data_IF_094260797783
#
_entry.id   IF_094260797783
#
_cell.length_a   1.000
_cell.length_b   1.000
_cell.length_c   1.000
_cell.angle_alpha   90.00
_cell.angle_beta   90.00
_cell.angle_gamma   90.00
#
_symmetry.space_group_name_H-M   'P 1'
#
loop_
_entity.id
_entity.type
_entity.pdbx_description
1 polymer ?
#
# COMPACT_ATOMS: atom_id res chain seq x y z
N UNK A 1 16.88 -21.64 -9.51
CA UNK A 1 15.97 -22.88 -9.17
C UNK A 1 14.78 -23.09 -8.82
N UNK A 2 13.57 -23.66 -9.16
CA UNK A 2 14.07 -24.82 -10.40
C UNK A 2 12.85 -25.87 -10.24
N UNK A 3 12.26 -26.09 -11.49
CA UNK A 3 10.94 -27.33 -11.93
C UNK A 3 9.37 -26.64 -11.55
N UNK A 4 8.79 -26.08 -11.63
CA UNK A 4 7.80 -26.96 -13.21
C UNK A 4 7.47 -28.55 -12.56
N UNK A 5 6.23 -28.65 -12.39
CA UNK A 5 5.90 -30.00 -13.40
C UNK A 5 4.03 -29.33 -13.52
N UNK A 6 3.68 -30.35 -14.47
CA UNK A 6 2.33 -30.04 -15.42
C UNK A 6 2.10 -31.60 -15.97
N UNK A 7 0.48 -31.84 -15.63
CA UNK A 7 0.25 -33.04 -16.03
C UNK A 7 -1.12 -32.80 -16.56
N UNK A 8 -2.16 -33.45 -17.73
CA UNK A 8 -2.73 -33.15 -18.04
C UNK A 8 -3.04 -34.74 -19.10
N UNK A 9 -4.17 -35.38 -19.41
CA UNK A 9 -5.27 -36.12 -20.02
C UNK A 9 -5.05 -37.46 -19.31
N UNK A 10 -5.74 -38.70 -19.77
CA UNK A 10 -5.81 -38.89 -20.97
C UNK A 10 -7.39 -40.05 -20.87
N UNK A 11 -7.74 -40.61 -21.94
CA UNK A 11 -8.79 -41.72 -22.21
C UNK A 11 -10.50 -41.33 -21.33
N UNK A 12 -11.35 -41.84 -22.16
CA UNK A 12 -11.73 -42.67 -22.89
C UNK A 12 -12.58 -43.60 -21.96
N UNK A 13 -13.43 -44.74 -21.96
CA UNK A 13 -14.25 -45.08 -23.55
C UNK A 13 -15.68 -45.92 -23.34
N UNK A 14 -16.65 -45.44 -24.65
CA UNK A 14 -17.18 -46.26 -25.34
C UNK A 14 -18.29 -47.21 -23.87
N UNK A 15 -19.79 -46.17 -24.62
CA UNK A 15 -20.83 -47.46 -24.85
C UNK A 15 -22.14 -47.05 -25.97
N UNK A 16 -22.01 -48.08 -26.47
CA UNK A 16 -22.87 -47.43 -27.46
C UNK A 16 -24.33 -48.86 -27.81
N UNK A 17 -25.13 -48.59 -27.98
CA UNK A 17 -26.34 -49.91 -27.63
C UNK A 17 -27.50 -49.60 -28.14
N UNK A 18 -27.98 -49.65 -29.41
CA UNK A 18 -29.73 -50.30 -30.13
C UNK A 18 -30.05 -50.79 -29.43
N UNK A 19 -31.34 -50.94 -29.12
CA UNK A 19 -32.21 -52.05 -30.02
C UNK A 19 -33.86 -51.51 -30.38
N UNK A 20 -34.27 -51.12 -31.76
CA UNK A 20 -34.92 -52.68 -31.77
C UNK A 20 -36.24 -53.31 -31.11
N UNK A 21 -37.56 -53.34 -31.53
CA UNK A 21 -38.01 -52.83 -32.99
C UNK A 21 -39.84 -52.66 -32.58
N UNK A 22 -40.39 -52.75 -33.26
CA UNK A 22 -41.91 -52.39 -33.33
C UNK A 22 -43.15 -53.46 -32.97
N UNK A 23 -43.99 -53.33 -32.95
CA UNK A 23 -45.61 -53.86 -32.83
C UNK A 23 -46.52 -53.07 -33.40
N UNK A 24 -47.70 -53.07 -34.21
CA UNK A 24 -48.43 -54.44 -35.11
C UNK A 24 -48.25 -55.54 -34.48
N UNK A 25 -49.66 -55.98 -34.51
CA UNK A 25 -50.91 -55.95 -35.25
C UNK A 25 -51.98 -56.39 -34.42
N UNK A 26 -53.25 -56.33 -34.64
CA UNK A 26 -54.15 -57.15 -35.61
C UNK A 26 -55.04 -56.23 -36.18
N UNK A 27 -55.59 -57.01 -37.45
CA UNK A 27 -56.51 -55.97 -38.56
C UNK A 27 -57.81 -57.10 -38.45
N UNK A 28 -59.24 -57.36 -38.46
CA UNK A 28 -59.78 -57.49 -39.26
C UNK A 28 -60.82 -56.29 -39.15
N UNK A 29 -61.99 -55.79 -40.11
CA UNK A 29 -62.27 -56.66 -41.21
C UNK A 29 -63.58 -57.50 -41.41
N UNK A 30 -64.25 -56.31 -42.46
CA UNK A 30 -65.45 -56.17 -42.96
C UNK A 30 -66.85 -57.10 -42.95
N UNK A 31 -67.74 -56.50 -42.72
CA UNK A 31 -69.21 -56.88 -43.92
C UNK A 31 -70.33 -55.62 -43.57
N UNK A 32 -70.92 -54.98 -44.01
CA UNK A 32 -71.55 -55.28 -45.15
C UNK A 32 -73.28 -55.46 -44.68
N UNK A 33 -74.08 -54.88 -45.79
CA UNK A 33 -75.30 -55.10 -45.49
C UNK A 33 -76.46 -54.32 -44.34
N UNK A 34 -77.43 -53.89 -44.90
CA UNK A 34 -78.28 -53.79 -46.34
C UNK A 34 -79.18 -52.58 -45.88
N UNK A 35 -79.05 -51.95 -47.18
CA UNK A 35 -81.01 -51.03 -47.26
C UNK A 35 -82.03 -51.71 -47.87
N UNK A 36 -83.45 -51.40 -47.00
CA UNK A 36 -84.79 -51.03 -47.84
C UNK A 36 -84.75 -50.05 -46.65
N UNK A 37 -85.52 -48.80 -47.29
CA UNK A 37 -86.78 -49.14 -48.68
C UNK A 37 -87.98 -49.16 -48.15
N UNK A 38 -89.17 -48.68 -48.10
CA UNK A 38 -90.36 -49.14 -48.32
C UNK A 38 -90.91 -49.62 -46.55
N UNK A 39 -92.54 -49.15 -46.44
CA UNK A 39 -93.65 -48.25 -47.57
C UNK A 39 -94.75 -47.88 -46.51
N UNK A 40 -96.07 -47.71 -47.20
CA UNK A 40 -96.40 -46.96 -46.87
C UNK A 40 -97.77 -47.93 -45.48
N UNK A 41 -98.58 -47.44 -44.84
CA UNK A 41 -100.13 -47.17 -44.55
C UNK A 41 -100.65 -46.03 -44.01
N UNK A 42 -101.41 -45.57 -43.93
CA UNK A 42 -102.90 -45.19 -44.88
C UNK A 42 -104.08 -45.73 -43.39
N UNK A 43 -104.87 -45.22 -43.39
CA UNK A 43 -106.29 -45.40 -43.42
C UNK A 43 -106.84 -45.83 -41.90
N UNK A 44 -108.13 -45.87 -41.72
CA UNK A 44 -109.33 -45.39 -41.93
C UNK A 44 -110.49 -44.83 -40.66
N UNK A 45 -111.21 -43.80 -41.27
CA UNK A 45 -112.81 -43.60 -40.80
C UNK A 45 -112.88 -44.15 -39.16
N UNK A 46 -113.94 -43.66 -38.50
CA UNK A 46 -114.75 -43.04 -38.70
C UNK A 46 -115.32 -42.02 -37.68
N UNK A 47 -116.23 -41.36 -38.50
CA UNK A 47 -117.57 -40.53 -38.58
C UNK A 47 -118.51 -41.82 -37.10
N UNK A 48 -118.63 -41.19 -36.00
CA UNK A 48 -120.67 -40.86 -35.68
C UNK A 48 -120.29 -39.88 -34.44
N UNK A 49 -121.22 -38.90 -34.76
CA UNK A 49 -122.61 -38.66 -34.10
C UNK A 49 -122.50 -38.87 -32.35
N UNK A 50 -122.34 -37.99 -31.37
CA UNK A 50 -122.43 -37.85 -29.95
C UNK A 50 -123.29 -36.40 -30.08
N UNK A 51 -125.10 -37.83 -30.02
CA UNK A 51 -126.17 -37.12 -29.63
C UNK A 51 -127.07 -37.45 -28.59
N UNK A 52 -126.93 -37.21 -27.62
CA UNK A 52 -127.43 -37.70 -26.14
C UNK A 52 -128.37 -36.91 -25.82
N UNK A 53 -129.22 -37.63 -25.25
CA UNK A 53 -130.49 -37.52 -23.58
C UNK A 53 -130.67 -35.70 -24.01
N UNK A 54 -132.53 -36.08 -24.33
CA UNK A 54 -133.12 -35.78 -23.09
C UNK A 54 -134.99 -35.39 -24.09
N UNK A 55 -136.02 -36.42 -24.06
CA UNK A 55 -136.09 -37.16 -22.59
C UNK A 55 -137.03 -37.66 -22.67
N UNK A 56 -137.27 -39.27 -22.13
CA UNK A 56 -138.60 -40.26 -22.51
C UNK A 56 -139.43 -39.79 -20.85
N UNK A 57 -140.77 -39.56 -21.40
CA UNK A 57 -141.99 -40.40 -20.37
C UNK A 57 -142.34 -41.18 -21.01
N UNK A 58 -143.09 -42.52 -20.76
CA UNK A 58 -143.74 -43.07 -20.96
C UNK A 58 -144.65 -42.49 -20.33
N UNK A 59 -146.36 -42.95 -20.96
CA UNK A 59 -146.81 -44.75 -20.33
C UNK A 59 -147.63 -45.04 -21.24
N UNK A 60 -147.89 -45.96 -21.83
CA UNK A 60 -148.33 -47.33 -22.77
C UNK A 60 -149.90 -47.10 -22.23
N UNK A 61 -150.53 -47.27 -23.16
CA UNK A 61 -152.04 -47.85 -23.42
C UNK A 61 -151.97 -48.85 -24.49
N UNK A 62 -152.52 -50.09 -24.17
CA UNK A 62 -152.94 -51.32 -25.04
C UNK A 62 -154.09 -51.40 -25.32
N UNK A 63 -154.43 -51.98 -26.86
CA UNK A 63 -156.03 -52.92 -26.76
C UNK A 63 -157.17 -52.06 -27.42
N UNK A 64 -157.59 -52.60 -28.53
CA UNK A 64 -158.70 -52.36 -29.25
C UNK A 64 -159.24 -51.20 -29.55
N UNK A 65 -159.43 -51.23 -31.36
CA UNK A 65 -160.43 -51.61 -32.25
C UNK A 65 -160.16 -52.40 -33.29
N UNK A 66 -161.05 -53.88 -33.43
CA UNK A 66 -161.12 -54.35 -34.58
C UNK A 66 -162.33 -53.90 -35.96
N UNK A 67 -161.44 -53.63 -36.82
CA UNK A 67 -162.04 -54.28 -38.28
C UNK A 67 -160.93 -54.22 -39.22
N UNK A 68 -161.02 -55.27 -40.06
CA UNK A 68 -161.73 -55.47 -41.34
C UNK A 68 -161.85 -54.25 -42.71
N UNK A 69 -160.98 -54.53 -43.44
CA UNK A 69 -160.97 -56.25 -44.21
C UNK A 69 -159.93 -56.12 -45.32
N UNK A 70 -159.79 -57.66 -45.69
CA UNK A 70 -159.14 -57.96 -46.69
C UNK A 70 -159.55 -58.93 -47.51
N UNK A 71 -160.09 -58.95 -48.35
CA UNK A 71 -160.67 -60.39 -49.19
C UNK A 71 -160.43 -60.06 -50.62
N UNK A 72 -159.96 -61.51 -51.54
CA UNK A 72 -160.11 -61.95 -52.48
C UNK A 72 -160.39 -63.27 -52.66
N UNK A 73 -161.16 -63.47 -53.32
CA UNK A 73 -161.70 -64.63 -53.30
C UNK A 73 -162.01 -66.20 -52.45
N UNK A 74 -163.08 -66.86 -52.49
CA UNK A 74 -163.05 -68.32 -53.49
C UNK A 74 -164.72 -68.20 -53.50
N UNK A 75 -165.34 -68.99 -54.27
CA UNK A 75 -166.81 -69.82 -54.30
C UNK A 75 -167.57 -70.84 -53.73
N UNK A 76 -168.97 -70.43 -53.93
CA UNK A 76 -169.46 -71.95 -53.74
C UNK A 76 -170.36 -73.20 -52.70
N UNK A 77 -171.57 -73.25 -52.42
CA UNK A 77 -172.82 -73.93 -52.11
C UNK A 77 -172.98 -74.98 -50.89
N UNK A 78 -173.82 -75.72 -50.91
CA UNK A 78 -175.47 -76.07 -51.24
C UNK A 78 -176.30 -76.73 -50.48
N UNK A 79 -177.72 -76.63 -49.60
CA UNK A 79 -178.92 -77.28 -49.68
C UNK A 79 -179.07 -78.51 -48.63
N UNK A 80 -180.11 -78.96 -48.47
CA UNK A 80 -181.70 -78.81 -48.17
C UNK A 80 -182.76 -80.00 -47.70
N UNK A 81 -183.85 -79.92 -47.38
CA UNK A 81 -184.82 -80.94 -47.01
C UNK A 81 -185.04 -81.27 -45.32
N UNK A 82 -185.85 -81.43 -44.85
CA UNK A 82 -188.02 -81.25 -45.27
C UNK A 82 -188.45 -83.13 -45.86
N UNK A 83 -189.85 -83.15 -45.22
CA UNK A 83 -190.90 -83.10 -44.37
C UNK A 83 -192.14 -84.30 -43.69
N UNK A 84 -192.93 -83.45 -42.88
CA UNK A 84 -194.07 -84.34 -42.29
C UNK A 84 -194.19 -85.47 -41.74
N UNK A 85 -195.31 -86.32 -42.16
CA UNK A 85 -196.96 -85.66 -41.83
C UNK A 85 -197.67 -86.78 -40.66
N UNK A 86 -199.04 -86.55 -40.27
CA UNK A 86 -199.76 -87.78 -39.38
C UNK A 86 -200.99 -88.30 -39.91
N UNK A 87 -201.60 -89.10 -38.90
CA UNK A 87 -203.23 -89.13 -39.06
C UNK A 87 -202.83 -90.13 -37.37
N UNK A 88 -203.94 -89.87 -36.41
CA UNK A 88 -205.27 -89.53 -35.85
C UNK A 88 -206.52 -90.37 -35.53
N UNK A 89 -206.47 -90.98 -34.82
CA UNK A 89 -206.85 -91.82 -33.56
C UNK A 89 -206.43 -92.05 -32.40
N UNK A 90 -205.23 -93.00 -32.55
CA UNK A 90 -203.93 -93.01 -31.57
C UNK A 90 -203.69 -91.56 -30.69
N UNK A 91 -204.47 -90.70 -30.96
CA UNK A 91 -203.53 -89.00 -30.60
C UNK A 91 -203.99 -89.05 -29.50
N UNK A 92 -203.94 -89.97 -28.57
CA UNK A 92 -204.40 -89.82 -26.91
C UNK A 92 -202.76 -90.26 -26.26
N UNK A 93 -202.45 -91.17 -27.04
CA UNK A 93 -201.57 -92.53 -26.65
C UNK A 93 -200.26 -91.62 -27.39
N UNK A 94 -200.56 -91.51 -28.76
CA UNK A 94 -199.35 -90.85 -29.46
C UNK A 94 -199.01 -89.58 -28.75
N UNK A 95 -200.26 -88.80 -28.31
CA UNK A 95 -199.73 -87.06 -27.32
C UNK A 95 -199.36 -87.06 -26.44
N UNK A 96 -199.14 -88.33 -25.37
CA UNK A 96 -198.75 -88.59 -24.54
C UNK A 96 -197.33 -89.28 -24.86
N UNK A 97 -196.77 -89.66 -26.50
CA UNK A 97 -195.78 -90.51 -26.70
C UNK A 97 -194.73 -89.04 -27.13
N UNK A 98 -195.74 -88.00 -27.95
CA UNK A 98 -194.95 -86.92 -28.23
C UNK A 98 -194.49 -85.76 -27.60
N UNK A 99 -195.59 -85.66 -26.32
CA UNK A 99 -195.45 -85.03 -24.97
C UNK A 99 -193.86 -85.85 -24.71
N UNK A 100 -193.71 -86.83 -24.83
CA UNK A 100 -192.50 -87.82 -24.05
C UNK A 100 -191.41 -87.24 -24.89
N UNK A 101 -191.47 -87.25 -26.42
CA UNK A 101 -190.68 -87.39 -27.48
C UNK A 101 -190.19 -85.98 -27.57
N UNK A 102 -191.23 -84.41 -26.99
CA UNK A 102 -191.00 -82.89 -27.31
C UNK A 102 -190.10 -82.64 -25.85
N UNK A 103 -190.71 -83.69 -24.50
CA UNK A 103 -189.98 -83.38 -23.53
C UNK A 103 -188.35 -84.33 -23.62
N UNK A 104 -187.83 -84.78 -24.04
CA UNK A 104 -186.82 -85.63 -24.66
C UNK A 104 -185.70 -84.65 -25.80
N UNK A 105 -186.68 -84.26 -26.77
CA UNK A 105 -185.84 -82.97 -27.71
C UNK A 105 -185.71 -81.79 -26.73
N UNK A 106 -186.52 -80.92 -25.87
CA UNK A 106 -186.29 -79.79 -25.10
C UNK A 106 -185.15 -80.69 -23.79
N UNK A 107 -185.03 -81.53 -23.70
CA UNK A 107 -183.98 -82.61 -22.68
C UNK A 107 -182.86 -83.10 -23.17
N UNK A 108 -182.46 -83.32 -24.52
CA UNK A 108 -181.74 -82.94 -25.18
C UNK A 108 -180.72 -81.92 -25.67
N UNK A 109 -181.78 -80.90 -26.12
CA UNK A 109 -181.38 -79.80 -26.65
C UNK A 109 -181.10 -78.83 -25.10
N UNK A 110 -181.44 -78.80 -24.12
CA UNK A 110 -180.80 -78.70 -22.92
C UNK A 110 -179.67 -79.02 -22.72
N UNK A 111 -179.53 -80.65 -22.70
CA UNK A 111 -177.88 -80.99 -22.44
C UNK A 111 -177.04 -81.01 -23.73
N UNK A 112 -177.66 -80.58 -24.83
CA UNK A 112 -176.99 -79.97 -25.55
C UNK A 112 -176.10 -78.67 -25.35
N UNK A 113 -177.23 -78.06 -24.82
CA UNK A 113 -176.96 -76.10 -24.77
C UNK A 113 -175.82 -76.21 -23.36
N UNK A 114 -175.93 -77.79 -22.37
CA UNK A 114 -175.34 -77.53 -21.19
C UNK A 114 -173.86 -77.96 -21.18
N UNK A 115 -174.00 -79.04 -22.64
CA UNK A 115 -172.92 -79.80 -23.10
C UNK A 115 -171.53 -77.97 -23.64
N UNK A 116 -172.61 -77.50 -24.64
CA UNK A 116 -171.98 -76.06 -25.37
C UNK A 116 -171.45 -75.26 -24.10
N UNK A 117 -172.56 -75.04 -22.92
CA UNK A 117 -172.31 -74.37 -21.81
C UNK A 117 -170.88 -74.85 -20.73
N UNK A 118 -171.25 -76.47 -21.21
CA UNK A 118 -169.78 -76.77 -20.22
C UNK A 118 -168.34 -76.61 -21.30
N UNK A 119 -168.46 -76.95 -22.33
CA UNK A 119 -167.12 -76.66 -23.30
C UNK A 119 -166.80 -75.20 -23.37
N UNK A 120 -167.88 -74.32 -23.78
CA UNK A 120 -167.58 -73.22 -23.60
C UNK A 120 -167.38 -72.59 -21.72
N UNK A 121 -167.30 -73.18 -21.20
CA UNK A 121 -167.07 -72.95 -19.64
C UNK A 121 -165.32 -73.87 -19.31
N UNK A 122 -165.18 -74.53 -20.39
CA UNK A 122 -163.75 -74.97 -20.39
C UNK A 122 -162.95 -74.29 -21.28
N UNK A 123 -163.05 -73.74 -22.49
CA UNK A 123 -162.69 -72.44 -23.38
C UNK A 123 -162.59 -71.39 -22.60
N UNK A 124 -163.52 -70.88 -21.32
CA UNK A 124 -163.19 -70.03 -20.75
C UNK A 124 -162.38 -70.14 -19.81
N UNK A 125 -162.48 -70.86 -19.58
CA UNK A 125 -161.55 -71.48 -17.84
C UNK A 125 -159.83 -71.69 -18.82
N UNK A 126 -159.78 -72.24 -19.62
CA UNK A 126 -158.40 -72.03 -20.05
C UNK A 126 -157.88 -71.00 -21.00
N UNK A 127 -158.90 -69.91 -21.25
CA UNK A 127 -158.51 -68.78 -21.52
C UNK A 127 -158.16 -67.85 -20.47
N UNK A 128 -158.87 -68.03 -19.67
CA UNK A 128 -158.83 -67.42 -18.19
C UNK A 128 -157.38 -67.86 -17.57
N UNK A 129 -156.96 -68.96 -17.74
CA UNK A 129 -155.69 -69.88 -17.65
C UNK A 129 -154.58 -69.02 -18.60
N UNK A 130 -154.72 -69.20 -20.01
CA UNK A 130 -153.83 -68.24 -21.18
C UNK A 130 -153.60 -67.45 -20.89
N UNK A 131 -154.71 -66.08 -20.30
CA UNK A 131 -154.74 -64.96 -20.13
C UNK A 131 -154.11 -64.75 -18.76
N UNK A 132 -153.96 -65.94 -17.69
CA UNK A 132 -152.77 -66.14 -16.69
C UNK A 132 -151.43 -66.08 -16.76
N UNK A 133 -150.96 -66.89 -17.43
CA UNK A 133 -150.05 -67.31 -18.31
C UNK A 133 -149.37 -66.28 -18.91
N UNK A 134 -150.00 -65.85 -20.43
CA UNK A 134 -149.63 -64.13 -20.72
C UNK A 134 -149.43 -62.87 -19.61
N UNK A 135 -150.33 -63.13 -18.49
CA UNK A 135 -149.63 -62.19 -17.58
C UNK A 135 -148.65 -62.66 -16.72
N UNK A 136 -148.42 -63.70 -16.11
CA UNK A 136 -147.00 -64.54 -15.62
C UNK A 136 -146.35 -64.47 -16.57
N UNK A 137 -145.99 -64.50 -18.25
CA UNK A 137 -144.82 -64.09 -18.98
C UNK A 137 -144.66 -62.32 -19.28
N UNK A 138 -145.60 -61.84 -19.18
CA UNK A 138 -145.41 -60.29 -19.39
C UNK A 138 -144.75 -60.09 -18.39
N UNK A 139 -145.25 -60.67 -16.72
CA UNK A 139 -144.13 -60.14 -15.60
C UNK A 139 -142.78 -60.64 -15.80
N UNK A 140 -143.01 -61.81 -16.14
CA UNK A 140 -141.50 -62.33 -16.37
C UNK A 140 -140.43 -61.67 -17.74
N UNK A 141 -141.19 -61.35 -18.54
CA UNK A 141 -140.68 -60.40 -19.67
C UNK A 141 -140.13 -58.93 -19.24
N UNK A 142 -141.06 -58.55 -18.33
CA UNK A 142 -140.85 -56.82 -17.62
C UNK A 142 -139.72 -57.33 -16.76
N UNK A 143 -139.29 -58.29 -16.05
CA UNK A 143 -138.52 -59.04 -15.23
C UNK A 143 -137.09 -58.61 -15.86
N UNK A 144 -137.08 -59.64 -17.01
CA UNK A 144 -135.65 -59.76 -17.62
C UNK A 144 -135.41 -58.51 -17.86
N UNK A 145 -136.38 -57.46 -18.72
CA UNK A 145 -136.37 -56.27 -19.20
C UNK A 145 -135.38 -55.43 -18.33
N UNK A 146 -135.78 -55.40 -17.38
CA UNK A 146 -135.35 -54.72 -15.67
C UNK A 146 -134.17 -54.95 -15.67
N UNK A 147 -134.14 -56.98 -16.10
CA UNK A 147 -132.79 -56.92 -15.57
C UNK A 147 -130.85 -56.74 -16.82
N UNK A 148 -132.06 -56.56 -17.75
CA UNK A 148 -131.46 -56.51 -19.16
C UNK A 148 -130.59 -54.55 -19.17
N UNK A 149 -131.89 -53.73 -18.58
CA UNK A 149 -131.40 -52.48 -18.26
C UNK A 149 -130.40 -52.48 -17.36
N UNK A 150 -130.52 -53.17 -16.25
CA UNK A 150 -129.47 -53.05 -15.22
C UNK A 150 -128.22 -53.60 -15.54
N UNK A 151 -128.40 -54.82 -16.13
CA UNK A 151 -127.01 -55.29 -17.11
C UNK A 151 -126.15 -54.39 -17.89
N UNK A 152 -127.47 -53.14 -18.54
CA UNK A 152 -126.40 -52.69 -19.76
C UNK A 152 -126.07 -51.65 -19.75
N UNK A 153 -126.97 -50.48 -17.83
CA UNK A 153 -126.23 -49.81 -17.13
C UNK A 153 -125.01 -49.77 -16.76
N UNK A 154 -124.78 -51.55 -15.52
CA UNK A 154 -123.51 -51.92 -15.27
C UNK A 154 -122.56 -51.71 -16.37
N UNK A 155 -122.96 -52.35 -17.74
CA UNK A 155 -121.67 -52.50 -18.70
C UNK A 155 -121.63 -51.18 -18.89
N UNK A 156 -122.31 -50.20 -19.20
CA UNK A 156 -121.89 -48.68 -19.22
C UNK A 156 -121.32 -47.89 -18.17
N UNK A 157 -121.48 -47.89 -17.04
CA UNK A 157 -121.06 -48.09 -16.07
C UNK A 157 -119.44 -48.38 -15.89
N UNK A 158 -118.87 -49.66 -15.86
CA UNK A 158 -117.89 -50.45 -16.06
C UNK A 158 -117.35 -50.07 -17.23
N UNK A 159 -117.72 -49.42 -18.05
CA UNK A 159 -117.09 -49.50 -19.72
C UNK A 159 -116.57 -47.81 -19.06
N UNK A 160 -117.66 -46.31 -18.59
CA UNK A 160 -116.89 -45.12 -18.16
C UNK A 160 -115.84 -45.81 -17.16
N UNK A 161 -115.72 -46.64 -16.61
CA UNK A 161 -114.69 -46.56 -15.40
C UNK A 161 -113.62 -46.84 -15.82
N UNK A 162 -113.79 -48.14 -16.82
CA UNK A 162 -112.39 -48.59 -17.55
C UNK A 162 -111.89 -47.28 -18.87
N UNK A 163 -112.64 -46.72 -19.28
CA UNK A 163 -112.17 -45.47 -20.03
C UNK A 163 -111.23 -44.34 -18.91
N UNK A 164 -112.21 -44.59 -17.72
CA UNK A 164 -111.33 -43.37 -16.87
C UNK A 164 -109.89 -44.27 -16.07
N UNK A 165 -109.81 -45.49 -15.93
CA UNK A 165 -109.28 -45.99 -15.23
C UNK A 165 -107.35 -45.82 -16.41
N UNK A 166 -108.34 -45.96 -17.61
CA UNK A 166 -106.94 -46.10 -18.94
C UNK A 166 -106.84 -44.90 -19.30
N UNK A 167 -107.42 -43.85 -18.95
CA UNK A 167 -107.09 -42.15 -18.79
C UNK A 167 -106.10 -42.16 -17.91
N UNK A 168 -106.19 -42.27 -17.15
CA UNK A 168 -104.93 -42.05 -15.62
C UNK A 168 -104.15 -43.05 -15.49
N UNK A 169 -103.98 -44.02 -16.48
CA UNK A 169 -102.76 -44.81 -16.70
C UNK A 169 -102.05 -43.99 -17.60
N UNK A 170 -102.46 -43.50 -19.02
CA UNK A 170 -102.05 -42.92 -19.90
C UNK A 170 -101.18 -41.88 -19.27
N UNK A 171 -102.26 -40.89 -18.65
CA UNK A 171 -101.51 -39.94 -17.47
C UNK A 171 -100.04 -40.05 -16.48
N UNK A 172 -100.24 -41.37 -15.95
CA UNK A 172 -99.02 -41.95 -15.13
C UNK A 172 -98.14 -41.71 -15.93
N UNK A 173 -98.36 -42.58 -17.32
CA UNK A 173 -97.23 -43.15 -18.11
C UNK A 173 -96.26 -41.86 -18.47
N UNK A 174 -97.35 -41.10 -19.23
CA UNK A 174 -96.65 -39.73 -19.46
C UNK A 174 -95.42 -39.24 -18.59
N UNK A 175 -96.00 -38.72 -17.26
CA UNK A 175 -95.18 -38.57 -15.95
C UNK A 175 -94.74 -39.07 -15.64
N UNK A 176 -94.25 -40.75 -16.07
CA UNK A 176 -93.19 -41.60 -15.74
C UNK A 176 -92.10 -41.26 -16.31
N UNK A 177 -92.81 -41.16 -18.14
CA UNK A 177 -91.66 -40.72 -18.92
C UNK A 177 -90.97 -39.81 -18.87
N UNK A 178 -91.40 -38.48 -18.15
CA UNK A 178 -91.27 -37.16 -18.14
C UNK A 178 -90.17 -37.25 -16.76
N UNK A 179 -90.68 -37.58 -15.87
CA UNK A 179 -89.47 -37.50 -14.69
C UNK A 179 -88.28 -38.65 -14.45
N UNK A 180 -88.57 -39.81 -15.60
CA UNK A 180 -87.16 -41.04 -16.18
C UNK A 180 -86.30 -39.76 -16.83
N UNK A 181 -87.29 -38.68 -18.18
CA UNK A 181 -86.27 -38.33 -18.52
C UNK A 181 -85.54 -36.75 -18.02
N UNK A 182 -86.21 -36.06 -17.07
CA UNK A 182 -85.85 -35.46 -15.44
C UNK A 182 -84.36 -35.82 -15.29
N UNK A 183 -84.89 -37.02 -14.58
CA UNK A 183 -83.35 -37.97 -14.06
C UNK A 183 -82.72 -38.33 -14.71
N UNK A 184 -82.53 -38.35 -16.30
CA UNK A 184 -81.15 -38.60 -17.19
C UNK A 184 -80.83 -37.17 -17.25
N UNK A 185 -81.96 -36.21 -17.37
CA UNK A 185 -80.93 -35.06 -17.31
C UNK A 185 -79.88 -34.37 -15.72
N UNK A 186 -80.60 -35.03 -15.13
CA UNK A 186 -80.21 -34.55 -13.81
C UNK A 186 -78.92 -35.42 -13.67
N UNK A 187 -78.62 -37.05 -13.79
CA UNK A 187 -77.66 -37.99 -13.76
C UNK A 187 -76.36 -37.08 -14.69
N UNK A 188 -76.46 -35.84 -15.76
CA UNK A 188 -76.07 -35.92 -16.80
C UNK A 188 -75.64 -34.08 -16.53
N UNK A 189 -76.22 -33.92 -15.10
CA UNK A 189 -76.00 -32.59 -15.05
C UNK A 189 -74.62 -32.80 -13.66
N UNK A 190 -74.81 -33.78 -13.09
CA UNK A 190 -74.15 -34.40 -11.81
C UNK A 190 -73.07 -35.19 -12.45
N UNK A 191 -73.01 -35.65 -13.59
CA UNK A 191 -72.09 -36.22 -13.91
C UNK A 191 -70.54 -35.52 -14.65
N UNK A 192 -71.71 -33.82 -15.17
CA UNK A 192 -70.93 -32.69 -15.96
C UNK A 192 -70.18 -31.93 -14.49
N UNK A 193 -70.58 -31.81 -13.35
CA UNK A 193 -70.51 -31.36 -12.33
C UNK A 193 -68.86 -32.03 -11.61
N UNK A 194 -69.27 -33.47 -11.49
CA UNK A 194 -68.23 -34.39 -10.63
C UNK A 194 -66.92 -34.20 -11.89
N UNK A 195 -66.57 -34.19 -13.37
CA UNK A 195 -65.73 -34.00 -14.21
C UNK A 195 -65.41 -32.54 -14.10
N UNK A 196 -66.11 -31.56 -13.58
CA UNK A 196 -65.54 -29.86 -13.15
C UNK A 196 -65.12 -29.76 -11.70
N UNK A 197 -65.46 -30.72 -10.60
CA UNK A 197 -65.20 -30.38 -9.39
C UNK A 197 -63.84 -31.70 -9.66
N UNK A 198 -63.23 -32.48 -10.41
CA UNK A 198 -62.21 -33.52 -10.32
C UNK A 198 -61.01 -32.27 -11.05
N UNK A 199 -60.96 -31.70 -12.01
CA UNK A 199 -60.59 -30.51 -12.99
C UNK A 199 -60.18 -29.70 -11.59
N UNK A 200 -61.39 -28.80 -10.88
CA UNK A 200 -60.72 -28.04 -10.06
C UNK A 200 -59.57 -28.33 -9.01
N UNK A 201 -60.01 -29.52 -8.32
CA UNK A 201 -59.20 -30.62 -7.37
C UNK A 201 -57.95 -30.74 -8.33
N UNK A 202 -57.33 -31.32 -9.52
CA UNK A 202 -56.25 -31.19 -10.24
C UNK A 202 -55.35 -29.94 -9.80
N UNK A 203 -56.51 -28.71 -10.56
CA UNK A 203 -55.92 -27.51 -10.71
C UNK A 203 -55.51 -26.80 -9.25
N UNK A 204 -56.31 -26.98 -7.76
CA UNK A 204 -55.58 -26.74 -7.15
C UNK A 204 -54.78 -27.54 -6.45
N UNK A 205 -54.48 -28.61 -6.63
CA UNK A 205 -53.35 -29.33 -6.36
C UNK A 205 -52.05 -28.87 -7.25
N UNK A 206 -51.89 -28.91 -8.37
CA UNK A 206 -50.97 -27.79 -9.03
C UNK A 206 -50.78 -26.35 -8.60
N UNK A 207 -51.40 -26.09 -8.10
CA UNK A 207 -51.38 -25.27 -7.87
C UNK A 207 -50.44 -25.09 -6.50
N UNK A 208 -51.34 -25.45 -5.25
CA UNK A 208 -50.43 -26.09 -4.07
C UNK A 208 -49.24 -26.51 -4.26
N UNK A 209 -48.86 -27.54 -5.58
CA UNK A 209 -47.52 -27.75 -5.54
C UNK A 209 -46.68 -26.72 -6.35
N UNK A 210 -46.83 -26.03 -7.06
CA UNK A 210 -46.49 -25.10 -8.17
C UNK A 210 -46.12 -23.80 -6.18
N UNK A 211 -47.00 -23.40 -5.73
CA UNK A 211 -46.61 -22.54 -4.73
C UNK A 211 -45.71 -23.36 -3.65
N UNK A 212 -45.98 -24.27 -3.18
CA UNK A 212 -44.73 -24.86 -2.36
C UNK A 212 -43.48 -24.94 -2.96
N UNK A 213 -43.31 -25.15 -4.20
CA UNK A 213 -41.93 -25.17 -5.17
C UNK A 213 -41.75 -23.75 -4.99
N UNK A 214 -42.46 -22.68 -4.75
CA UNK A 214 -41.91 -21.68 -4.91
C UNK A 214 -41.50 -20.98 -3.69
N UNK A 215 -42.19 -21.48 -2.33
CA UNK A 215 -41.83 -21.30 -1.13
C UNK A 215 -40.29 -22.35 -0.65
N UNK A 216 -39.96 -23.07 -1.46
CA UNK A 216 -39.30 -23.99 -1.24
C UNK A 216 -37.86 -23.08 -1.61
N UNK A 217 -38.27 -22.63 -2.87
CA UNK A 217 -37.06 -21.72 -3.90
C UNK A 217 -36.68 -20.10 -2.71
N UNK A 218 -37.89 -19.75 -2.23
CA UNK A 218 -37.63 -18.26 -1.24
C UNK A 218 -36.85 -18.67 -0.68
N UNK A 219 -36.86 -19.73 0.73
CA UNK A 219 -36.16 -20.06 1.88
C UNK A 219 -34.58 -20.96 1.19
N UNK A 220 -35.01 -21.37 -0.10
CA UNK A 220 -33.47 -21.83 -0.39
C UNK A 220 -32.30 -20.16 -0.65
N UNK A 221 -33.12 -19.25 -1.29
CA UNK A 221 -33.03 -17.69 -1.43
C UNK A 221 -32.28 -17.20 -0.50
N UNK A 222 -33.26 -17.38 0.73
CA UNK A 222 -32.95 -16.39 2.13
C UNK A 222 -32.17 -17.17 2.81
N UNK A 223 -31.78 -18.83 2.71
CA UNK A 223 -30.56 -19.35 3.42
C UNK A 223 -29.48 -18.72 2.73
N UNK A 224 -29.38 -18.64 1.35
CA UNK A 224 -27.94 -17.83 0.68
C UNK A 224 -27.57 -16.56 0.58
N UNK A 225 -28.42 -15.57 1.02
CA UNK A 225 -28.79 -14.68 1.61
C UNK A 225 -28.05 -14.45 3.05
N UNK A 226 -28.95 -14.90 4.18
CA UNK A 226 -28.03 -15.61 5.24
C UNK A 226 -26.79 -15.63 5.38
N UNK A 227 -26.70 -16.67 4.59
CA UNK A 227 -24.64 -17.61 4.69
C UNK A 227 -23.91 -16.51 4.69
N UNK A 228 -24.24 -15.68 3.31
CA UNK A 228 -23.77 -14.70 3.14
C UNK A 228 -23.35 -13.24 3.77
N UNK A 229 -24.49 -13.14 4.10
CA UNK A 229 -24.33 -11.69 5.18
C UNK A 229 -23.78 -12.35 6.60
N UNK A 230 -23.66 -13.80 6.86
CA UNK A 230 -22.57 -14.00 8.25
C UNK A 230 -21.17 -13.91 7.05
N UNK A 231 -20.86 -14.45 5.93
CA UNK A 231 -19.96 -14.18 5.53
C UNK A 231 -19.11 -12.76 5.02
N UNK A 232 -19.77 -12.14 5.19
CA UNK A 232 -20.05 -10.21 4.62
C UNK A 232 -19.76 -9.73 6.61
N UNK A 233 -20.08 -10.27 7.43
CA UNK A 233 -20.02 -9.91 8.69
C UNK A 233 -18.47 -10.46 9.42
N UNK A 234 -18.50 -12.24 9.30
CA UNK A 234 -16.91 -12.31 9.68
C UNK A 234 -16.00 -11.52 8.38
N UNK A 235 -16.05 -10.74 7.53
CA UNK A 235 -14.90 -10.49 6.60
C UNK A 235 -15.18 -9.02 6.99
N UNK A 236 -15.95 -7.96 7.37
CA UNK A 236 -15.99 -7.30 7.79
C UNK A 236 -15.37 -6.89 9.56
N UNK A 237 -15.80 -7.70 10.09
CA UNK A 237 -14.70 -8.00 11.94
C UNK A 237 -13.39 -8.42 11.59
N UNK A 238 -12.88 -9.34 10.67
CA UNK A 238 -11.80 -9.16 10.30
C UNK A 238 -10.91 -8.01 9.91
N UNK A 239 -11.96 -7.13 8.73
CA UNK A 239 -10.96 -6.23 8.83
C UNK A 239 -11.09 -4.94 9.65
N UNK A 240 -12.16 -4.85 11.21
CA UNK A 240 -11.66 -4.11 11.97
C UNK A 240 -10.54 -4.51 13.02
N UNK A 241 -10.47 -5.81 13.11
CA UNK A 241 -9.34 -5.88 13.70
C UNK A 241 -7.96 -5.95 13.33
N UNK A 242 -7.61 -5.90 11.45
CA UNK A 242 -6.77 -5.63 10.79
C UNK A 242 -6.57 -3.99 10.79
N UNK A 243 -7.53 -3.15 10.78
CA UNK A 243 -7.33 -1.53 11.37
C UNK A 243 -6.65 -1.33 12.70
N UNK A 244 -7.22 -2.29 13.81
CA UNK A 244 -7.03 -2.09 14.98
C UNK A 244 -5.62 -2.25 15.53
N UNK A 245 -5.41 -3.68 14.87
CA UNK A 245 -4.12 -4.27 14.72
C UNK A 245 -2.37 -2.82 13.78
N UNK A 246 -3.46 -2.11 12.66
CA UNK A 246 -2.12 -1.19 12.08
C UNK A 246 -2.57 0.07 12.94
N UNK A 247 -4.00 0.82 13.71
CA UNK A 247 -3.43 1.15 14.64
C UNK A 247 -2.65 1.49 15.82
N UNK A 248 -2.78 0.61 16.37
CA UNK A 248 -1.69 -0.02 17.32
C UNK A 248 -0.36 -0.17 17.33
N UNK A 249 0.18 -0.75 15.39
CA UNK A 249 1.17 -0.20 14.90
C UNK A 249 1.65 1.11 14.73
N UNK A 250 0.78 1.81 14.05
CA UNK A 250 0.81 2.87 13.80
C UNK A 250 1.42 3.98 15.08
N UNK A 251 0.63 4.09 15.93
CA UNK A 251 1.21 4.19 17.39
C UNK A 251 2.07 3.80 18.04
N UNK A 252 2.17 2.75 17.78
CA UNK A 252 3.89 2.11 18.33
C UNK A 252 4.77 3.15 17.88
N UNK A 253 4.75 3.20 15.97
CA UNK A 253 5.89 3.52 15.13
C UNK A 253 5.48 5.43 15.96
N UNK A 254 4.78 5.97 16.09
CA UNK A 254 4.73 7.48 16.25
C UNK A 254 5.60 7.57 17.90
N UNK A 255 5.05 6.75 18.68
CA UNK A 255 5.93 6.45 19.82
C UNK A 255 7.54 6.59 19.31
N UNK A 256 8.32 5.87 18.87
CA UNK A 256 9.62 5.66 18.71
C UNK A 256 9.92 6.72 17.71
N UNK A 257 8.77 7.22 17.00
CA UNK A 257 9.62 8.95 16.29
C UNK A 257 9.62 9.64 17.38
N UNK A 258 8.67 9.62 18.39
CA UNK A 258 8.59 10.67 19.18
C UNK A 258 10.28 10.61 20.26
N UNK A 259 10.41 9.09 20.56
CA UNK A 259 12.04 9.12 21.36
C UNK A 259 13.08 9.43 20.60
N UNK A 260 12.69 8.90 19.16
CA UNK A 260 14.01 9.48 18.17
C UNK A 260 14.35 10.67 18.21
N UNK A 261 12.86 11.52 18.01
CA UNK A 261 13.48 12.82 18.04
C UNK A 261 14.12 13.71 19.25
N UNK A 262 13.30 12.83 20.43
CA UNK A 262 13.96 13.51 21.79
C UNK A 262 15.59 12.93 21.78
N UNK A 263 15.80 11.94 21.36
CA UNK A 263 17.10 11.60 21.37
C UNK A 263 18.00 12.74 20.18
N UNK A 264 17.48 13.02 19.13
CA UNK A 264 17.80 13.96 18.25
C UNK A 264 18.10 14.95 18.70
N UNK A 265 17.12 15.59 19.36
CA UNK A 265 17.23 16.89 20.45
C UNK A 265 18.42 16.58 21.45
N UNK A 266 18.19 16.13 22.06
CA UNK A 266 19.80 15.53 23.44
C UNK A 266 21.04 15.40 22.19
N UNK A 267 21.25 14.73 21.35
CA UNK A 267 22.43 14.55 20.57
C UNK A 267 22.64 16.19 20.11
N UNK A 268 21.95 16.98 19.33
CA UNK A 268 21.93 18.09 19.03
C UNK A 268 22.61 19.27 20.23
N UNK A 269 22.15 18.96 21.32
CA UNK A 269 22.55 19.90 22.83
C UNK A 269 24.02 19.40 23.11
N UNK A 270 24.21 17.93 23.05
CA UNK A 270 25.63 17.47 23.03
C UNK A 270 26.63 18.26 22.36
N UNK A 271 25.88 18.06 20.79
CA UNK A 271 27.11 18.94 19.85
C UNK A 271 27.13 20.14 20.02
N UNK A 272 26.37 20.99 20.45
CA UNK A 272 26.49 22.46 20.58
C UNK A 272 27.57 22.43 21.92
N UNK A 273 27.24 21.32 23.55
CA UNK A 273 28.44 21.57 24.00
C UNK A 273 29.22 21.39 24.16
N UNK A 274 29.79 20.23 23.48
CA UNK A 274 30.84 19.36 22.47
C UNK A 274 31.83 21.16 21.78
N UNK A 275 30.84 21.28 20.92
CA UNK A 275 31.09 22.65 19.51
C UNK A 275 31.81 24.34 20.64
N UNK A 276 31.15 24.42 22.02
CA UNK A 276 31.00 25.41 23.01
C UNK A 276 32.38 25.22 23.82
N UNK A 277 32.56 24.22 23.99
CA UNK A 277 34.11 23.29 24.55
C UNK A 277 34.81 23.37 24.19
N UNK A 278 35.35 22.72 22.32
CA UNK A 278 36.20 23.34 21.49
C UNK A 278 36.65 24.07 21.55
N UNK A 279 36.12 24.94 21.17
CA UNK A 279 35.96 26.23 20.70
C UNK A 279 36.87 27.10 21.83
N UNK A 280 36.34 27.11 23.22
CA UNK A 280 37.15 27.12 24.58
C UNK A 280 38.50 26.92 25.10
N UNK A 281 38.18 25.25 24.53
CA UNK A 281 39.81 24.63 24.45
C UNK A 281 40.87 24.99 23.53
N UNK A 282 40.09 25.98 22.15
CA UNK A 282 41.39 26.44 21.24
C UNK A 282 41.52 27.41 21.14
N UNK A 283 40.67 28.41 21.84
CA UNK A 283 40.83 29.58 22.71
C UNK A 283 41.90 30.00 23.16
N UNK A 284 41.91 28.70 24.15
CA UNK A 284 43.03 28.90 25.51
C UNK A 284 44.25 28.10 24.69
N UNK A 285 44.35 27.39 23.86
CA UNK A 285 45.66 26.72 23.29
C UNK A 285 46.19 27.95 22.41
N UNK A 286 45.38 28.86 21.83
CA UNK A 286 45.86 29.76 20.69
C UNK A 286 46.64 30.85 22.02
N UNK A 287 45.84 31.17 22.56
CA UNK A 287 46.62 32.13 23.59
C UNK A 287 47.94 31.51 24.92
N UNK A 288 48.01 29.91 24.78
CA UNK A 288 48.98 29.81 25.24
C UNK A 288 50.00 29.62 24.25
N UNK A 289 50.04 29.11 22.86
CA UNK A 289 50.55 29.36 21.46
C UNK A 289 51.31 31.06 21.68
N UNK A 290 50.48 31.53 21.54
CA UNK A 290 50.42 33.06 21.46
C UNK A 290 51.67 33.62 22.77
N UNK A 291 51.64 33.00 24.35
CA UNK A 291 52.34 33.31 25.49
C UNK A 291 53.56 32.75 25.35
N UNK A 292 53.42 31.65 24.33
CA UNK A 292 54.98 31.23 24.16
C UNK A 292 55.87 31.37 23.21
N UNK A 293 54.66 31.92 22.29
CA UNK A 293 55.73 32.72 21.36
C UNK A 293 56.16 34.01 21.34
N UNK A 294 55.47 34.80 22.51
CA UNK A 294 56.11 35.76 23.10
C UNK A 294 57.17 35.73 24.58
N UNK A 295 57.36 34.77 24.44
CA UNK A 295 58.06 33.75 25.72
C UNK A 295 59.68 33.65 24.64
N UNK A 296 59.30 32.86 23.46
CA UNK A 296 60.31 32.62 22.57
C UNK A 296 60.83 34.17 21.66
N UNK A 297 59.85 35.01 21.53
CA UNK A 297 60.44 36.04 21.21
C UNK A 297 61.04 36.81 22.13
N UNK A 298 61.04 36.99 23.17
CA UNK A 298 61.40 37.61 24.67
C UNK A 298 63.10 36.98 24.48
N UNK A 299 63.15 35.02 24.53
CA UNK A 299 64.45 34.46 24.53
C UNK A 299 65.39 34.98 23.35
N UNK A 300 64.59 34.86 21.67
CA UNK A 300 65.84 35.09 20.70
C UNK A 300 66.47 36.66 20.94
N UNK A 301 65.58 37.40 21.69
CA UNK A 301 66.03 38.72 21.83
C UNK A 301 67.23 38.65 22.66
N UNK A 302 67.36 38.37 23.67
CA UNK A 302 68.17 38.06 25.09
C UNK A 302 69.42 37.36 24.18
N UNK A 303 69.24 36.22 23.26
CA UNK A 303 70.19 35.58 22.34
C UNK A 303 71.12 36.38 21.24
N UNK A 304 70.19 37.41 20.29
CA UNK A 304 70.74 38.36 20.17
C UNK A 304 71.59 39.36 20.74
N UNK A 305 70.39 40.07 21.99
CA UNK A 305 71.85 40.60 22.30
C UNK A 305 73.22 40.24 23.21
N UNK A 306 73.04 38.89 23.43
CA UNK A 306 74.45 37.79 24.28
C UNK A 306 75.24 38.00 22.84
N UNK A 307 75.01 37.15 21.85
CA UNK A 307 75.14 37.13 20.51
C UNK A 307 76.14 38.47 19.90
N UNK A 308 75.62 39.76 20.44
CA UNK A 308 75.94 40.92 19.97
C UNK A 308 76.96 40.95 21.00
N UNK A 309 77.04 41.25 22.51
CA UNK A 309 77.77 41.20 23.43
C UNK A 309 79.28 40.49 23.17
N UNK A 310 78.75 38.84 22.57
CA UNK A 310 79.53 38.13 22.43
C UNK A 310 80.57 38.36 21.27
N UNK A 311 80.16 39.36 20.67
CA UNK A 311 81.08 39.68 19.12
C UNK A 311 81.70 40.90 19.59
N UNK A 312 81.22 41.75 20.33
CA UNK A 312 82.07 43.18 20.88
C UNK A 312 82.92 42.90 21.98
N UNK A 313 82.81 41.45 23.12
CA UNK A 313 83.51 41.09 23.42
C UNK A 313 84.86 39.69 22.57
N UNK A 314 84.58 39.82 21.23
CA UNK A 314 85.42 39.16 20.59
C UNK A 314 86.53 40.11 19.63
N UNK A 315 85.77 41.21 19.57
CA UNK A 315 86.07 42.51 18.96
C UNK A 315 87.43 42.75 19.93
N UNK A 316 86.88 43.22 21.14
CA UNK A 316 87.73 43.37 22.37
C UNK A 316 89.49 42.30 22.43
N UNK A 317 88.62 41.40 22.11
CA UNK A 317 90.11 40.10 22.75
C UNK A 317 90.58 40.31 20.90
N UNK A 318 90.22 40.33 20.12
CA UNK A 318 91.15 40.29 18.49
C UNK A 318 91.97 41.95 19.09
N UNK A 319 91.48 43.00 19.29
CA UNK A 319 92.32 44.45 19.09
C UNK A 319 93.43 44.26 20.65
N UNK A 320 93.03 43.66 21.40
CA UNK A 320 94.06 43.04 22.58
C UNK A 320 94.86 42.22 22.11
N UNK A 321 94.57 41.22 21.52
CA UNK A 321 95.82 39.87 20.36
C UNK A 321 96.50 40.88 19.88
N UNK A 322 95.82 41.85 18.93
CA UNK A 322 96.91 42.21 18.03
C UNK A 322 97.99 43.49 18.91
N UNK A 323 97.54 43.95 19.67
CA UNK A 323 98.42 45.13 20.74
C UNK A 323 98.83 43.99 21.29
N UNK A 324 98.79 42.63 21.50
CA UNK A 324 100.10 41.72 22.65
C UNK A 324 100.96 40.97 21.76
N UNK A 325 100.33 41.26 20.20
CA UNK A 325 101.31 40.47 19.21
C UNK A 325 102.23 41.82 18.92
N UNK A 326 102.22 43.15 18.72
CA UNK A 326 103.53 44.25 18.25
C UNK A 326 104.07 44.12 20.23
N UNK A 327 103.61 44.06 21.20
CA UNK A 327 103.99 43.91 22.10
C UNK A 327 105.13 42.57 22.64
N UNK A 328 105.21 41.70 21.48
CA UNK A 328 105.88 40.49 21.17
C UNK A 328 106.97 40.82 20.27
N UNK A 329 106.46 41.49 19.56
CA UNK A 329 107.69 41.97 18.67
C UNK A 329 108.55 43.28 18.68
N UNK A 330 107.93 44.24 19.43
CA UNK A 330 109.27 45.23 20.80
C UNK A 330 109.73 44.28 21.91
N UNK A 331 109.24 42.76 21.92
CA UNK A 331 110.46 41.98 22.94
C UNK A 331 111.37 41.29 21.68
N UNK A 332 110.90 41.11 20.63
CA UNK A 332 112.08 40.26 20.14
C UNK A 332 113.06 41.64 19.43
N UNK A 333 112.35 42.71 19.30
CA UNK A 333 113.61 43.78 18.89
C UNK A 333 114.51 43.92 20.12
N UNK A 334 113.93 43.94 21.36
CA UNK A 334 114.43 44.16 22.57
C UNK A 334 115.71 43.36 22.60
N UNK A 335 114.81 41.77 22.69
CA UNK A 335 115.63 40.74 22.69
C UNK A 335 117.39 40.88 21.99
N UNK A 336 117.10 41.07 20.61
CA UNK A 336 118.07 41.21 19.24
C UNK A 336 118.91 42.62 19.62
N UNK A 337 118.84 43.55 19.96
CA UNK A 337 118.94 44.95 20.99
C UNK A 337 120.17 44.57 22.26
N UNK A 338 119.54 43.63 23.10
CA UNK A 338 120.56 42.50 24.24
C UNK A 338 121.71 42.48 23.65
N UNK A 339 121.37 41.21 22.99
CA UNK A 339 122.46 40.46 21.94
C UNK A 339 123.57 41.68 21.50
N UNK A 340 123.04 42.73 20.60
CA UNK A 340 124.03 43.51 20.11
C UNK A 340 124.68 44.06 21.31
N UNK A 341 123.99 44.52 22.03
CA UNK A 341 124.92 45.65 23.31
C UNK A 341 125.73 44.37 23.75
N UNK A 342 125.55 43.05 24.60
CA UNK A 342 126.52 42.12 24.62
C UNK A 342 127.64 41.79 23.58
N UNK A 343 127.24 42.03 22.44
CA UNK A 343 128.51 41.66 21.25
C UNK A 343 129.84 42.92 21.51
N UNK A 344 128.88 44.03 21.38
CA UNK A 344 129.73 44.98 21.45
C UNK A 344 130.19 45.62 22.72
N UNK A 345 129.82 45.05 23.86
CA UNK A 345 130.47 45.14 25.38
C UNK A 345 131.86 43.93 25.58
N UNK A 346 131.42 43.21 24.61
CA UNK A 346 132.52 41.74 24.75
C UNK A 346 133.71 42.73 23.44
N UNK A 347 133.52 43.03 22.69
CA UNK A 347 134.23 44.05 21.91
C UNK A 347 134.86 45.09 22.57
N UNK A 348 134.11 46.02 23.64
CA UNK A 348 134.63 46.95 24.34
C UNK A 348 136.16 45.84 25.39
N UNK A 349 135.54 45.20 25.76
CA UNK A 349 136.13 44.13 26.41
C UNK A 349 138.00 44.06 26.12
N UNK A 350 137.76 42.95 24.54
CA UNK A 350 139.10 42.98 24.02
C UNK A 350 139.64 44.48 23.56
N UNK A 351 138.95 45.34 23.01
CA UNK A 351 140.16 46.67 23.16
C UNK A 351 140.84 47.12 24.07
N UNK A 352 139.54 46.77 25.59
CA UNK A 352 140.45 47.24 26.58
C UNK A 352 141.68 46.52 27.22
N UNK A 353 141.60 45.38 27.01
CA UNK A 353 142.62 44.12 27.16
C UNK A 353 143.66 44.48 26.56
N UNK A 354 143.19 44.77 24.78
CA UNK A 354 144.68 44.96 24.35
C UNK A 354 145.76 46.79 24.77
N UNK A 355 144.75 47.67 24.69
CA UNK A 355 145.04 48.64 25.80
C UNK A 355 145.98 48.66 27.02
N UNK A 356 145.83 47.35 27.95
CA UNK A 356 146.49 47.32 29.21
C UNK A 356 147.85 46.78 28.91
N UNK A 357 147.71 45.57 27.69
CA UNK A 357 148.95 45.13 27.35
C UNK A 357 149.91 46.14 26.71
N UNK A 358 149.63 47.15 25.81
CA UNK A 358 149.95 47.60 25.33
C UNK A 358 150.64 48.79 26.38
N UNK A 359 150.07 49.27 27.37
CA UNK A 359 150.47 50.19 28.32
C UNK A 359 151.68 49.56 29.49
N UNK A 360 151.38 47.92 29.20
CA UNK A 360 152.70 47.30 30.26
C UNK A 360 154.11 47.40 29.22
N UNK A 361 154.13 47.07 27.76
CA UNK A 361 154.86 46.95 26.87
C UNK A 361 155.41 48.68 27.21
N UNK A 362 154.81 49.62 27.22
CA UNK A 362 155.20 51.48 27.03
C UNK A 362 155.76 51.40 28.50
N UNK A 363 155.50 50.68 29.25
CA UNK A 363 155.83 51.16 30.88
C UNK A 363 157.38 50.18 30.89
N UNK A 364 157.41 49.11 30.46
CA UNK A 364 158.84 47.90 30.25
C UNK A 364 160.10 49.02 29.30
N UNK A 365 159.48 49.60 28.32
CA UNK A 365 160.52 50.58 27.65
C UNK A 365 160.67 51.63 28.18
N UNK A 366 159.87 52.39 28.83
CA UNK A 366 160.48 53.41 29.64
C UNK A 366 161.56 53.46 30.75
N UNK A 367 160.85 52.20 31.21
CA UNK A 367 162.07 51.82 32.46
C UNK A 367 163.52 51.18 32.13
N UNK A 368 163.75 51.24 30.97
CA UNK A 368 165.02 50.75 30.43
C UNK A 368 165.67 52.13 29.63
N UNK A 369 164.74 52.80 29.86
CA UNK A 369 165.71 54.19 29.03
C UNK A 369 166.12 55.09 29.93
N UNK A 370 165.41 55.06 31.14
CA UNK A 370 166.00 56.02 32.32
C UNK A 370 167.51 55.70 33.12
N UNK A 371 168.47 55.11 32.27
CA UNK A 371 169.38 54.47 33.29
C UNK A 371 170.76 55.02 32.25
N UNK A 372 170.66 55.65 31.24
CA UNK A 372 172.24 56.33 30.09
C UNK A 372 172.11 57.47 29.87
N UNK A 373 171.67 58.40 30.80
CA UNK A 373 172.22 60.07 30.97
C UNK A 373 172.46 60.82 32.47
N UNK A 374 173.57 61.09 32.70
CA UNK A 374 174.27 61.89 33.25
C UNK A 374 175.66 62.21 33.88
N UNK A 375 175.77 63.21 32.67
CA UNK A 375 177.51 63.33 33.74
C UNK A 375 177.68 64.32 32.35
N UNK A 376 177.82 65.84 32.59
CA UNK A 376 178.26 67.20 32.96
C UNK A 376 179.48 67.62 33.54
N UNK A 377 180.62 67.98 33.32
CA UNK A 377 181.88 68.52 34.34
C UNK A 377 182.51 69.27 33.61
N UNK A 378 183.22 70.44 34.06
CA UNK A 378 184.58 71.02 33.71
C UNK A 378 185.50 71.46 34.64
N UNK A 379 186.11 71.45 34.41
CA UNK A 379 187.66 71.46 35.62
C UNK A 379 187.63 72.76 36.22
N UNK A 380 187.67 73.19 37.31
CA UNK A 380 188.09 74.45 38.36
C UNK A 380 189.60 75.11 38.29
N UNK A 381 190.68 73.96 38.73
CA UNK A 381 191.75 74.45 38.75
C UNK A 381 192.31 74.70 37.04
N UNK A 382 192.30 74.28 36.21
CA UNK A 382 192.27 75.18 34.98
C UNK A 382 192.73 76.03 34.74
N UNK A 383 191.09 76.54 35.08
CA UNK A 383 190.98 77.53 34.71
C UNK A 383 191.09 78.74 36.50
N UNK A 384 191.46 78.49 37.63
CA UNK A 384 192.01 79.23 38.23
C UNK A 384 193.38 79.28 38.07
N UNK A 385 194.30 78.48 37.35
CA UNK A 385 195.58 79.10 37.09
C UNK A 385 195.89 80.10 36.07
N UNK A 386 194.92 79.97 35.22
CA UNK A 386 194.93 80.54 33.80
C UNK A 386 194.61 82.28 34.19
N UNK A 387 193.60 82.07 35.32
CA UNK A 387 193.39 83.85 35.65
C UNK A 387 194.76 84.35 36.47
N UNK A 388 195.21 83.75 37.37
CA UNK A 388 196.28 83.86 38.22
C UNK A 388 197.19 84.79 36.74
N UNK A 389 197.92 83.97 36.52
CA UNK A 389 198.75 84.47 34.86
C UNK A 389 198.32 85.69 34.33
N UNK A 390 197.33 85.94 33.91
CA UNK A 390 196.53 87.06 33.47
C UNK A 390 197.20 88.39 34.67
N UNK A 391 196.87 87.95 35.92
CA UNK A 391 196.86 89.25 36.91
C UNK A 391 198.46 89.69 36.89
N UNK A 392 199.81 88.79 36.90
CA UNK A 392 200.59 88.68 37.32
C UNK A 392 201.58 89.67 36.18
N UNK A 393 201.45 90.11 35.01
CA UNK A 393 201.92 90.23 33.60
C UNK A 393 201.79 91.83 34.41
N UNK A 394 202.87 92.97 34.26
CA UNK A 394 202.69 93.90 34.22
C UNK A 394 202.69 95.10 33.04
N UNK A 395 201.96 95.99 33.26
CA UNK A 395 201.23 97.39 32.40
C UNK A 395 202.25 97.35 31.17
N UNK A 396 202.18 97.15 29.80
CA UNK A 396 202.72 97.59 28.62
C UNK A 396 203.33 96.07 28.27
N UNK A 397 202.99 94.73 28.72
CA UNK A 397 203.53 93.62 27.85
C UNK A 397 202.14 93.31 26.44
N UNK A 398 202.51 93.04 25.09
CA UNK A 398 201.50 92.58 24.52
C UNK A 398 201.18 91.33 24.99
N UNK A 399 201.40 89.94 25.56
CA UNK A 399 201.23 88.77 26.01
C UNK A 399 200.08 88.80 26.97
N UNK A 400 199.80 89.69 27.40
CA UNK A 400 198.80 89.93 28.72
C UNK A 400 197.32 89.55 27.71
N UNK A 401 197.43 89.99 26.11
CA UNK A 401 196.07 89.70 25.26
C UNK A 401 196.14 88.29 24.69
N UNK A 402 196.99 87.49 24.78
CA UNK A 402 197.11 85.93 24.05
C UNK A 402 196.19 85.09 25.08
N UNK A 403 196.84 85.21 26.86
CA UNK A 403 195.71 84.55 27.61
C UNK A 403 195.00 84.76 27.90
N UNK A 404 194.19 85.87 27.51
CA UNK A 404 192.62 86.80 28.01
C UNK A 404 191.63 85.86 26.43
N UNK A 405 192.32 85.87 25.40
CA UNK A 405 191.68 84.78 24.72
C UNK A 405 191.33 83.46 24.80
N UNK A 406 192.46 82.82 25.42
CA UNK A 406 192.39 81.80 25.86
C UNK A 406 191.68 81.32 26.94
N UNK A 407 191.88 82.00 27.46
CA UNK A 407 190.17 81.74 28.98
C UNK A 407 189.21 82.39 28.01
N UNK A 408 188.73 82.66 26.95
CA UNK A 408 187.46 83.39 26.48
C UNK A 408 187.24 81.98 25.57
N UNK A 409 188.09 81.19 24.84
CA UNK A 409 188.04 79.86 24.19
C UNK A 409 187.75 78.93 25.06
N UNK A 410 188.36 78.57 26.53
CA UNK A 410 188.05 77.58 26.98
C UNK A 410 186.35 77.61 28.06
N UNK A 411 186.26 78.93 28.07
CA UNK A 411 184.95 79.30 28.63
C UNK A 411 183.94 79.34 28.31
N UNK A 412 183.89 78.94 26.73
CA UNK A 412 182.89 79.16 25.57
C UNK A 412 182.50 80.84 25.89
N UNK A 413 183.11 81.83 26.42
CA UNK A 413 182.67 82.81 26.50
C UNK A 413 181.61 83.38 25.08
N UNK A 414 180.29 84.22 25.77
CA UNK A 414 179.45 84.53 24.84
C UNK A 414 179.64 86.05 23.85
N UNK A 415 179.33 85.91 22.94
CA UNK A 415 179.62 87.20 22.40
C UNK A 415 180.12 88.30 22.77
N UNK A 416 178.72 89.13 23.76
CA UNK A 416 178.58 90.22 24.76
C UNK A 416 179.64 90.04 25.56
N UNK A 417 180.39 89.03 26.16
CA UNK A 417 181.26 88.58 27.28
C UNK A 417 182.74 89.05 26.83
N UNK A 418 182.83 88.74 25.21
CA UNK A 418 184.30 89.13 24.58
C UNK A 418 184.10 90.72 24.79
N UNK A 419 183.46 91.35 24.07
CA UNK A 419 182.74 92.59 24.16
C UNK A 419 183.24 93.33 25.46
N UNK A 420 182.84 92.93 26.37
CA UNK A 420 183.27 93.20 28.14
C UNK A 420 184.49 93.35 28.43
N UNK A 421 184.94 91.91 28.47
CA UNK A 421 186.62 91.76 28.33
C UNK A 421 187.62 92.66 27.30
N UNK A 422 186.72 93.29 26.46
CA UNK A 422 187.96 94.20 25.86
C UNK A 422 188.31 93.37 24.44
N UNK A 423 188.02 92.09 23.89
CA UNK A 423 188.53 91.72 23.13
C UNK A 423 188.44 91.58 21.99
N UNK A 424 187.07 92.72 21.97
CA UNK A 424 186.50 92.78 20.97
C UNK A 424 186.13 94.59 20.82
N UNK A 425 186.63 95.38 20.03
CA UNK A 425 186.25 96.84 19.83
C UNK A 425 185.29 97.17 18.86
N UNK A 426 184.45 98.21 18.55
CA UNK A 426 183.83 98.70 18.08
C UNK A 426 182.51 97.85 17.33
N UNK A 427 180.95 98.66 16.52
CA UNK A 427 179.91 98.69 17.11
C UNK A 427 178.74 97.91 16.44
N UNK A 428 177.67 97.72 17.28
CA UNK A 428 176.57 97.87 16.51
C UNK A 428 175.41 96.67 15.74
N UNK A 429 174.55 96.39 16.04
CA UNK A 429 173.91 95.08 15.60
C UNK A 429 173.75 93.43 15.51
N UNK A 430 172.90 93.49 16.76
CA UNK A 430 172.82 91.81 16.25
C UNK A 430 171.02 91.67 15.94
N UNK A 431 170.89 90.72 14.75
CA UNK A 431 169.14 90.89 14.77
C UNK A 431 168.49 89.36 14.22
N UNK A 432 167.29 89.16 14.85
CA UNK A 432 166.51 87.83 14.15
C UNK A 432 166.73 86.89 13.61
N UNK A 433 165.69 85.70 14.34
CA UNK A 433 165.15 84.47 14.18
C UNK A 433 165.10 83.50 15.38
N UNK A 434 163.95 82.60 15.20
CA UNK A 434 162.64 82.90 14.96
C UNK A 434 162.14 81.32 13.46
N UNK A 435 160.89 80.75 14.70
CA UNK A 435 159.94 80.04 14.43
C UNK A 435 158.91 79.36 14.93
N UNK A 436 157.70 79.63 14.54
CA UNK A 436 156.17 78.84 14.79
C UNK A 436 155.70 78.35 15.63
N UNK A 437 154.73 78.27 16.03
CA UNK A 437 153.92 77.51 17.02
C UNK A 437 152.20 78.09 16.71
N UNK A 438 151.39 77.27 16.86
CA UNK A 438 150.12 77.03 17.64
C UNK A 438 148.98 78.27 16.79
N UNK A 439 147.74 77.51 17.13
CA UNK A 439 146.40 77.94 16.33
C UNK A 439 145.43 78.85 17.31
N UNK A 440 144.45 79.72 17.19
CA UNK A 440 143.52 80.45 18.05
C UNK A 440 143.24 79.54 18.93
N UNK A 441 142.86 80.32 20.44
CA UNK A 441 142.48 81.89 20.93
C UNK A 441 141.20 81.90 21.10
N UNK A 442 140.77 82.41 22.35
CA UNK A 442 139.27 83.27 22.81
C UNK A 442 139.90 84.39 23.41
N UNK A 443 140.80 85.55 23.01
CA UNK A 443 141.01 86.61 23.41
C UNK A 443 141.01 87.74 22.83
N UNK A 444 139.76 87.76 21.93
CA UNK A 444 139.62 89.18 21.24
C UNK A 444 138.12 89.68 21.09
N UNK A 445 137.42 89.13 21.51
CA UNK A 445 135.74 89.99 22.26
C UNK A 445 136.48 90.93 23.18
N UNK A 446 137.40 90.89 23.39
CA UNK A 446 138.17 92.09 24.54
C UNK A 446 137.71 93.04 23.71
N UNK A 447 138.04 93.79 22.36
CA UNK A 447 138.04 94.58 21.18
C UNK A 447 136.34 95.49 21.36
N UNK A 448 135.66 94.63 20.96
CA UNK A 448 134.43 94.81 21.62
C UNK A 448 133.76 95.66 22.23
N UNK A 449 134.26 94.96 23.67
CA UNK A 449 133.70 95.64 25.08
C UNK A 449 134.71 96.80 25.08
N UNK A 450 136.04 97.01 24.44
CA UNK A 450 136.72 98.08 24.33
C UNK A 450 136.38 99.43 23.88
N UNK A 451 135.49 99.07 22.35
CA UNK A 451 135.08 99.73 21.63
C UNK A 451 133.86 100.64 22.24
N UNK A 452 133.17 99.65 22.69
CA UNK A 452 131.28 100.17 23.43
C UNK A 452 131.86 101.03 25.03
N UNK A 453 132.94 100.70 25.57
CA UNK A 453 133.69 101.50 26.61
C UNK A 453 134.22 102.91 25.82
N UNK A 454 135.32 102.97 24.69
CA UNK A 454 135.71 104.31 24.58
C UNK A 454 134.71 104.74 23.59
N UNK A 455 133.71 104.63 22.78
CA UNK A 455 132.49 105.40 22.67
C UNK A 455 131.63 105.96 23.55
N UNK A 456 131.81 105.41 24.82
CA UNK A 456 130.96 105.73 25.95
C UNK A 456 131.62 106.81 27.31
N UNK A 457 133.15 106.92 26.73
CA UNK A 457 133.59 108.05 27.58
C UNK A 457 134.81 108.84 26.65
N UNK A 458 134.92 108.87 25.35
CA UNK A 458 135.26 109.95 24.38
C UNK A 458 134.18 110.65 24.05
N UNK A 459 132.52 110.81 24.70
CA UNK A 459 131.40 111.21 24.05
C UNK A 459 131.25 112.64 25.43
N UNK A 460 131.91 112.41 26.40
CA UNK A 460 131.72 113.45 27.73
C UNK A 460 132.61 114.20 28.16
#
# INVERSE_FOLDING_TARGET
MGKKNNHKNNNKNTANGNNIQPNKTVNFSSQKVVKPEENHTSTIDHNEKAMDSKELKAEEKIEDHSNSESLKHQDDTKSDTSEIVKSSEDDKEKLIITLRQEKHQVETQYNTLLSKLSSMKSIFKEMQQSKQELGNIKEQLGEYETQNLKLKNKVKSLQSENVQLTETINAFSEEFEDLKRQLKIKEQEIKALNIKLKNCDKELTEDKASYKRRVEAWDLIKKDLNDRNTELKMLLDSRKHDNELILQEKESLKQQLKDLAEQQENYKDDITALKKESSVLNDNLTKTVDDKELEISKLHKTVDELGNQIKEKNEEIYKLNELLNKVKEDAELKVKFEEESKARSLQIGKLRQEAIILNEHLTKALAMLKKSSDSETVDKELISNLFISFVSIPRGDPKKFEVLELIGSFLNWDEDQKIQSGLINNPNLAKKNGEKSKKGSRTENFVSMWTEFLERESGE
#
